data_IF_487686693616
#
_entry.id   IF_487686693616
#
_cell.length_a   1.000
_cell.length_b   1.000
_cell.length_c   1.000
_cell.angle_alpha   90.00
_cell.angle_beta   90.00
_cell.angle_gamma   90.00
#
_symmetry.space_group_name_H-M   'P 1'
#
loop_
_entity.id
_entity.type
_entity.pdbx_description
1 polymer ?
#
# COMPACT_ATOMS: atom_id res chain seq x y z
N UNK A 1 4.75 33.63 -32.47
CA UNK A 1 4.18 32.57 -33.08
C UNK A 1 4.08 31.07 -32.68
N UNK A 2 5.44 30.36 -32.39
CA UNK A 2 5.46 29.00 -32.00
C UNK A 2 4.87 28.95 -30.88
N UNK A 3 5.06 29.76 -29.66
CA UNK A 3 5.21 29.80 -28.30
C UNK A 3 3.62 29.90 -28.46
N UNK A 4 2.97 30.53 -28.91
CA UNK A 4 1.30 30.58 -28.44
C UNK A 4 0.81 29.27 -29.61
N UNK A 5 1.17 28.41 -30.03
CA UNK A 5 0.67 27.21 -30.40
C UNK A 5 1.10 26.07 -29.54
N UNK A 6 2.47 26.35 -28.73
CA UNK A 6 2.43 25.52 -27.30
C UNK A 6 1.56 25.74 -26.48
N UNK A 7 1.14 26.71 -25.64
CA UNK A 7 -0.12 26.87 -25.05
C UNK A 7 -1.36 26.22 -25.09
N UNK A 8 -1.27 26.00 -26.85
CA UNK A 8 -2.78 25.23 -26.47
C UNK A 8 -2.33 23.34 -26.28
N UNK A 9 -1.53 23.15 -25.94
CA UNK A 9 -0.63 21.75 -25.46
C UNK A 9 -1.25 21.51 -23.64
N UNK A 10 -1.07 22.90 -23.17
CA UNK A 10 -1.64 23.25 -21.78
C UNK A 10 -2.81 22.66 -22.06
N UNK A 11 -4.11 22.77 -22.54
CA UNK A 11 -5.42 22.38 -22.75
C UNK A 11 -5.27 21.16 -22.46
N UNK A 12 -4.09 19.88 -23.20
CA UNK A 12 -4.64 18.55 -22.86
C UNK A 12 -3.73 18.19 -21.06
N UNK A 13 -3.44 18.98 -20.41
CA UNK A 13 -3.39 19.10 -18.74
C UNK A 13 -4.57 19.15 -18.70
N UNK A 14 -5.49 19.68 -19.03
CA UNK A 14 -7.12 19.93 -18.62
C UNK A 14 -7.46 18.16 -18.57
N UNK A 15 -7.04 17.30 -19.09
CA UNK A 15 -7.89 16.15 -19.61
C UNK A 15 -7.24 15.13 -18.11
N UNK A 16 -6.16 15.80 -17.47
CA UNK A 16 -5.15 14.76 -16.51
C UNK A 16 -6.33 15.08 -15.09
N UNK A 17 -6.79 16.15 -15.21
CA UNK A 17 -7.92 16.95 -14.21
C UNK A 17 -9.50 15.97 -14.64
N UNK A 18 -9.74 15.60 -15.52
CA UNK A 18 -10.75 14.89 -15.45
C UNK A 18 -10.57 13.12 -15.39
N UNK A 19 -9.35 13.06 -15.60
CA UNK A 19 -9.22 11.15 -15.07
C UNK A 19 -8.57 11.64 -13.75
N UNK A 20 -9.19 10.96 -12.71
CA UNK A 20 -8.15 10.94 -11.70
C UNK A 20 -7.51 10.06 -11.50
N UNK A 21 -7.60 8.98 -12.10
CA UNK A 21 -6.46 7.96 -12.40
C UNK A 21 -4.72 8.24 -12.91
N UNK A 22 -5.38 9.07 -13.68
CA UNK A 22 -4.30 9.57 -14.91
C UNK A 22 -3.25 10.64 -14.07
N UNK A 23 -4.45 11.59 -13.26
CA UNK A 23 -3.84 12.46 -12.85
C UNK A 23 -2.38 11.91 -11.41
N UNK A 24 -3.26 10.78 -11.00
CA UNK A 24 -2.47 10.40 -10.08
C UNK A 24 -1.30 9.56 -10.50
N UNK A 25 -1.42 9.41 -11.40
CA UNK A 25 -0.01 8.74 -12.17
C UNK A 25 0.99 9.77 -12.82
N UNK A 26 0.53 10.75 -13.01
CA UNK A 26 0.91 12.27 -13.38
C UNK A 26 1.60 12.83 -12.04
N UNK A 27 0.51 13.06 -10.96
CA UNK A 27 1.12 13.21 -9.82
C UNK A 27 2.97 12.69 -9.82
N UNK A 28 2.50 11.32 -9.73
CA UNK A 28 3.16 10.61 -8.97
C UNK A 28 4.99 10.45 -9.90
N UNK A 29 4.62 10.65 -11.46
CA UNK A 29 5.83 11.19 -12.24
C UNK A 29 6.23 12.58 -11.82
N UNK A 30 6.09 13.46 -11.55
CA UNK A 30 6.21 14.79 -10.95
C UNK A 30 7.05 14.57 -10.18
N UNK A 31 6.73 13.83 -9.12
CA UNK A 31 7.37 13.84 -7.65
C UNK A 31 8.42 13.04 -7.72
N UNK A 32 8.85 12.09 -9.01
CA UNK A 32 9.89 11.35 -9.00
C UNK A 32 10.86 11.87 -10.15
N UNK A 33 10.36 13.57 -10.41
CA UNK A 33 11.52 14.30 -11.07
C UNK A 33 12.60 14.84 -10.22
N UNK A 34 12.37 15.31 -9.08
CA UNK A 34 13.63 15.32 -8.13
C UNK A 34 14.43 14.49 -8.34
N UNK A 35 14.06 13.52 -8.08
CA UNK A 35 15.36 12.27 -7.92
C UNK A 35 15.91 11.45 -9.62
N UNK A 36 15.26 12.09 -10.24
CA UNK A 36 15.86 11.96 -11.60
C UNK A 36 16.25 12.65 -12.34
N UNK A 37 16.10 14.32 -11.57
CA UNK A 37 17.07 15.81 -11.70
C UNK A 37 18.76 15.07 -11.40
N UNK A 38 18.91 14.38 -10.30
CA UNK A 38 19.99 14.43 -9.48
C UNK A 38 20.63 13.18 -10.68
N UNK A 39 19.75 12.06 -10.86
CA UNK A 39 20.38 11.00 -11.53
C UNK A 39 20.89 11.64 -13.29
N UNK A 40 20.15 12.72 -14.35
CA UNK A 40 20.32 13.60 -14.86
C UNK A 40 21.50 14.46 -15.25
N UNK A 41 21.73 15.42 -14.04
CA UNK A 41 23.06 15.79 -13.56
C UNK A 41 24.14 14.95 -13.67
N UNK A 42 23.89 13.95 -12.90
CA UNK A 42 25.43 13.17 -12.46
C UNK A 42 25.78 12.67 -13.73
N UNK A 43 24.87 12.05 -14.87
CA UNK A 43 24.79 11.93 -16.50
C UNK A 43 26.05 12.66 -16.90
N UNK A 44 25.03 14.06 -17.14
CA UNK A 44 25.90 15.42 -17.79
C UNK A 44 27.34 15.47 -16.72
N UNK A 45 27.41 15.20 -15.53
CA UNK A 45 28.71 15.26 -15.53
C UNK A 45 29.93 14.24 -16.07
N UNK A 46 29.45 13.18 -16.10
CA UNK A 46 30.19 12.39 -16.14
C UNK A 46 30.42 12.17 -17.92
N UNK A 47 29.47 12.64 -19.15
CA UNK A 47 29.56 12.65 -20.44
C UNK A 47 30.40 13.94 -20.56
N UNK A 48 30.62 15.37 -19.72
CA UNK A 48 31.33 16.08 -19.45
C UNK A 48 33.14 15.86 -19.47
N UNK A 49 32.89 14.91 -18.87
CA UNK A 49 34.50 14.53 -18.50
C UNK A 49 34.97 13.98 -19.75
N UNK A 50 34.30 12.75 -19.80
CA UNK A 50 34.80 11.93 -20.79
C UNK A 50 35.15 13.01 -22.20
N UNK A 51 33.86 13.82 -22.49
CA UNK A 51 33.59 14.81 -23.82
C UNK A 51 35.39 15.46 -23.96
N UNK A 52 35.61 16.24 -22.71
CA UNK A 52 36.49 16.68 -22.29
C UNK A 52 37.88 16.10 -23.17
N UNK A 53 38.45 14.49 -22.91
CA UNK A 53 39.27 14.15 -23.11
C UNK A 53 39.23 13.69 -24.16
N UNK A 54 38.23 13.60 -25.02
CA UNK A 54 37.91 12.90 -26.88
C UNK A 54 38.39 14.33 -27.46
N UNK A 55 37.58 15.10 -27.23
CA UNK A 55 38.27 16.20 -27.63
C UNK A 55 39.06 16.87 -27.35
N UNK A 56 40.52 16.85 -26.20
CA UNK A 56 41.45 17.16 -26.32
C UNK A 56 42.58 16.27 -27.69
N UNK A 57 42.16 14.75 -27.52
CA UNK A 57 42.74 13.86 -28.08
C UNK A 57 42.82 14.24 -29.65
N UNK A 58 40.97 14.25 -30.05
CA UNK A 58 40.80 14.76 -31.29
C UNK A 58 41.57 15.82 -31.96
N UNK A 59 41.71 17.47 -31.38
CA UNK A 59 42.12 18.49 -31.31
C UNK A 59 43.98 17.84 -31.70
N UNK A 60 44.65 17.50 -30.83
CA UNK A 60 46.01 17.10 -31.19
C UNK A 60 46.08 16.57 -32.29
N UNK A 61 45.52 16.14 -32.52
CA UNK A 61 45.18 14.67 -34.08
C UNK A 61 45.20 15.44 -34.91
N UNK A 62 43.87 16.76 -34.92
CA UNK A 62 43.29 17.14 -36.08
C UNK A 62 44.67 18.26 -36.56
N UNK A 63 45.38 19.34 -35.38
CA UNK A 63 45.93 19.46 -35.69
C UNK A 63 47.62 19.07 -36.09
N UNK A 64 47.94 17.57 -36.14
CA UNK A 64 49.11 17.38 -36.66
C UNK A 64 49.02 16.89 -38.01
N UNK A 65 47.38 16.13 -38.31
CA UNK A 65 46.92 16.19 -39.67
C UNK A 65 47.07 17.24 -40.39
N UNK A 66 46.68 18.47 -39.94
CA UNK A 66 46.66 19.67 -41.06
C UNK A 66 47.14 19.69 -41.62
N UNK A 67 48.83 19.36 -41.54
CA UNK A 67 49.71 19.48 -42.44
C UNK A 67 50.03 18.31 -43.80
N UNK A 68 49.12 17.60 -43.54
CA UNK A 68 49.05 16.45 -44.55
C UNK A 68 48.45 16.67 -45.76
N UNK A 69 48.79 16.61 -47.14
CA UNK A 69 48.14 16.92 -47.96
C UNK A 69 48.37 15.64 -49.05
N UNK A 70 47.08 14.97 -49.31
CA UNK A 70 45.43 15.29 -49.47
C UNK A 70 45.54 14.93 -47.70
N UNK A 71 44.47 15.21 -47.56
CA UNK A 71 43.27 15.39 -45.65
C UNK A 71 43.25 13.76 -46.27
N UNK A 72 43.58 12.78 -44.74
CA UNK A 72 42.99 11.74 -44.46
C UNK A 72 41.44 11.67 -44.58
N UNK A 73 40.86 10.65 -45.24
CA UNK A 73 39.01 10.74 -44.99
C UNK A 73 38.87 10.40 -43.24
N UNK A 74 39.25 10.16 -42.74
CA UNK A 74 39.65 9.53 -40.59
C UNK A 74 39.64 10.88 -40.24
N UNK A 75 40.44 12.32 -40.90
CA UNK A 75 40.70 13.27 -40.20
C UNK A 75 39.09 13.64 -40.17
N UNK A 76 38.09 13.88 -41.47
CA UNK A 76 36.92 14.36 -41.56
C UNK A 76 35.71 13.66 -40.80
N UNK A 77 35.84 12.78 -39.89
CA UNK A 77 34.85 11.89 -39.61
C UNK A 77 35.36 12.13 -38.23
N UNK A 78 36.89 12.55 -37.62
CA UNK A 78 36.94 12.70 -36.21
C UNK A 78 36.32 13.99 -36.00
N UNK A 79 36.50 14.98 -37.02
CA UNK A 79 36.37 16.32 -36.80
C UNK A 79 34.60 16.46 -36.87
N UNK A 80 34.01 15.97 -37.46
CA UNK A 80 32.74 15.51 -37.31
C UNK A 80 32.12 15.47 -36.15
N UNK A 81 32.66 14.10 -35.46
CA UNK A 81 32.19 13.65 -34.49
C UNK A 81 33.23 14.08 -32.94
N UNK A 82 34.06 14.45 -32.66
CA UNK A 82 34.76 14.97 -31.82
C UNK A 82 35.70 16.46 -31.96
N UNK A 83 35.40 17.46 -33.03
CA UNK A 83 36.16 18.29 -33.42
C UNK A 83 35.66 19.61 -32.64
N UNK A 84 34.63 19.90 -31.79
CA UNK A 84 34.06 20.83 -30.69
C UNK A 84 33.79 19.89 -29.22
N UNK A 85 33.69 20.56 -28.76
CA UNK A 85 33.14 19.77 -27.15
C UNK A 85 31.45 19.38 -27.32
N UNK A 86 31.02 20.59 -27.58
CA UNK A 86 29.64 20.07 -27.92
C UNK A 86 29.17 19.00 -28.72
N UNK A 87 29.76 18.97 -30.09
CA UNK A 87 29.69 17.73 -30.69
C UNK A 87 30.21 16.36 -30.38
N UNK A 88 31.47 16.14 -29.55
CA UNK A 88 31.44 15.17 -28.77
C UNK A 88 30.37 14.87 -27.76
N UNK A 89 29.77 15.55 -27.02
CA UNK A 89 28.57 15.65 -25.74
C UNK A 89 27.69 14.80 -26.47
N UNK A 90 27.43 15.25 -27.81
CA UNK A 90 26.26 15.03 -28.65
C UNK A 90 26.28 13.04 -29.45
N UNK A 91 27.80 13.18 -29.96
CA UNK A 91 27.93 12.08 -30.20
C UNK A 91 28.31 10.60 -29.18
N UNK A 92 28.94 11.23 -28.09
CA UNK A 92 28.68 10.31 -27.05
C UNK A 92 27.36 9.45 -26.42
N UNK A 93 26.08 11.07 -26.07
CA UNK A 93 24.74 10.70 -26.00
C UNK A 93 24.52 10.14 -27.26
N UNK A 94 24.65 10.21 -28.75
CA UNK A 94 24.41 9.23 -29.56
C UNK A 94 24.50 8.26 -29.28
N UNK A 95 26.03 7.81 -28.95
CA UNK A 95 26.69 6.37 -29.39
C UNK A 95 26.02 5.45 -28.07
N UNK A 96 25.56 6.15 -26.53
CA UNK A 96 24.95 5.76 -25.31
C UNK A 96 23.61 5.20 -26.03
N UNK A 97 22.46 5.97 -26.29
CA UNK A 97 21.40 6.25 -26.78
C UNK A 97 21.06 5.33 -28.28
N UNK A 98 22.12 4.45 -28.77
CA UNK A 98 21.85 3.93 -30.35
C UNK A 98 21.61 4.76 -31.23
N UNK A 99 21.80 6.03 -31.31
CA UNK A 99 21.44 7.07 -32.19
C UNK A 99 22.40 6.76 -33.47
N UNK A 100 23.88 6.57 -32.91
CA UNK A 100 24.97 6.19 -34.15
C UNK A 100 25.65 4.67 -33.42
N UNK A 101 25.91 3.90 -34.49
CA UNK A 101 26.82 2.66 -34.35
C UNK A 101 27.70 2.70 -33.41
N UNK A 102 27.93 2.46 -32.03
CA UNK A 102 29.66 2.27 -31.04
C UNK A 102 30.61 2.02 -32.13
N UNK A 103 30.64 1.10 -33.13
CA UNK A 103 31.30 0.80 -34.40
C UNK A 103 32.06 1.84 -35.13
N UNK A 104 31.51 2.68 -35.55
CA UNK A 104 31.57 3.96 -35.98
C UNK A 104 32.12 5.53 -35.06
N UNK A 105 31.83 4.90 -33.97
CA UNK A 105 32.40 6.46 -33.57
C UNK A 105 34.04 5.71 -32.61
N UNK A 106 33.74 4.08 -32.84
CA UNK A 106 34.93 3.75 -32.42
C UNK A 106 36.45 3.50 -32.96
N UNK A 107 35.24 3.45 -34.77
CA UNK A 107 36.72 3.40 -35.90
C UNK A 107 37.58 4.96 -35.79
N UNK A 108 36.66 5.91 -36.08
CA UNK A 108 37.39 7.21 -35.71
C UNK A 108 37.96 7.57 -35.01
N UNK A 109 37.74 7.13 -33.56
CA UNK A 109 38.76 6.90 -32.14
C UNK A 109 40.15 5.96 -32.24
N UNK A 110 39.87 5.18 -33.20
CA UNK A 110 40.95 4.42 -33.82
C UNK A 110 42.26 5.07 -34.23
N UNK A 111 41.99 5.94 -35.30
CA UNK A 111 42.27 6.49 -36.36
C UNK A 111 43.36 7.48 -35.49
N UNK A 112 42.98 8.08 -34.06
CA UNK A 112 43.78 8.85 -33.51
C UNK A 112 44.55 7.87 -32.76
N UNK A 113 44.70 7.01 -31.63
CA UNK A 113 45.00 6.46 -31.36
C UNK A 113 44.45 5.18 -30.14
N UNK A 114 44.86 4.13 -30.28
CA UNK A 114 44.06 2.87 -29.50
C UNK A 114 43.94 3.25 -28.30
N UNK A 115 44.46 3.83 -27.79
CA UNK A 115 44.05 4.46 -26.15
C UNK A 115 42.72 5.50 -26.02
N UNK A 116 42.50 6.11 -27.11
CA UNK A 116 41.41 6.48 -27.20
C UNK A 116 40.05 5.75 -27.29
N UNK A 117 40.40 4.54 -28.25
CA UNK A 117 39.38 3.79 -28.21
C UNK A 117 39.49 2.70 -27.04
N UNK A 118 40.12 2.54 -26.21
CA UNK A 118 40.12 1.86 -25.17
C UNK A 118 39.29 2.69 -23.67
N UNK A 119 39.47 4.15 -23.93
CA UNK A 119 38.72 4.79 -23.13
C UNK A 119 37.09 4.99 -23.63
N UNK A 120 36.98 4.82 -24.82
CA UNK A 120 35.57 4.79 -25.28
C UNK A 120 34.77 3.60 -24.97
N UNK A 121 35.72 2.26 -24.72
CA UNK A 121 34.79 1.62 -24.73
C UNK A 121 34.70 1.34 -23.28
N UNK A 122 35.53 1.41 -22.51
CA UNK A 122 35.45 2.27 -20.71
C UNK A 122 34.31 2.74 -20.39
N UNK A 123 34.11 3.91 -21.28
CA UNK A 123 33.14 4.73 -21.26
C UNK A 123 31.34 4.21 -21.30
N UNK A 124 31.76 3.60 -22.95
CA UNK A 124 30.26 2.69 -23.19
C UNK A 124 29.84 1.41 -21.98
N UNK A 125 31.04 0.46 -21.34
CA UNK A 125 30.41 -0.11 -20.95
C UNK A 125 30.32 0.46 -19.25
N UNK A 126 31.00 1.27 -18.85
CA UNK A 126 30.57 2.27 -17.52
C UNK A 126 29.08 2.81 -17.51
N UNK A 127 28.61 3.21 -18.62
CA UNK A 127 27.43 4.27 -18.76
C UNK A 127 26.38 3.14 -19.35
N UNK A 128 26.27 2.16 -19.89
CA UNK A 128 25.18 0.94 -20.29
C UNK A 128 25.46 0.12 -19.42
N UNK A 129 25.96 -0.52 -18.33
CA UNK A 129 26.11 -1.38 -16.86
C UNK A 129 25.78 -0.64 -15.98
N UNK A 130 26.30 0.67 -15.69
CA UNK A 130 26.59 1.05 -14.33
C UNK A 130 25.22 2.00 -14.42
N UNK A 131 25.69 3.18 -15.43
CA UNK A 131 24.72 4.43 -14.89
C UNK A 131 23.73 4.08 -15.30
N UNK A 132 23.47 3.64 -16.83
CA UNK A 132 22.01 3.56 -17.12
C UNK A 132 20.87 2.50 -15.68
N UNK A 133 21.93 1.42 -15.63
CA UNK A 133 21.26 0.59 -14.42
C UNK A 133 20.79 1.66 -13.25
N UNK A 134 21.76 2.46 -12.43
CA UNK A 134 21.22 3.06 -11.49
C UNK A 134 20.18 3.50 -11.62
N UNK A 135 20.56 5.03 -12.74
CA UNK A 135 19.21 5.02 -13.16
C UNK A 135 17.72 4.88 -13.32
N UNK A 136 17.90 3.72 -13.46
CA UNK A 136 16.54 2.35 -13.62
C UNK A 136 16.34 2.17 -12.69
N UNK A 137 17.19 1.48 -11.38
CA UNK A 137 17.70 1.33 -10.31
C UNK A 137 16.77 2.28 -9.47
N UNK A 138 17.02 3.63 -9.15
CA UNK A 138 16.13 4.68 -8.63
C UNK A 138 15.10 4.85 -8.92
N UNK A 139 14.68 5.04 -10.11
CA UNK A 139 13.27 4.87 -10.63
C UNK A 139 11.99 3.82 -10.10
N UNK A 140 13.03 2.60 -9.64
CA UNK A 140 11.83 1.26 -9.23
C UNK A 140 12.26 1.80 -7.70
N UNK A 141 12.93 1.82 -7.20
CA UNK A 141 13.25 2.43 -5.35
C UNK A 141 12.18 3.26 -5.33
N UNK A 142 12.52 4.63 -6.11
CA UNK A 142 10.87 5.64 -5.74
C UNK A 142 9.65 4.99 -6.07
N UNK A 143 9.37 3.42 -6.99
CA UNK A 143 7.98 4.10 -7.32
C UNK A 143 7.38 2.75 -6.25
N UNK A 144 8.48 1.90 -5.43
CA UNK A 144 8.63 0.64 -4.42
C UNK A 144 8.55 2.12 -3.22
N UNK A 145 8.91 2.66 -2.90
CA UNK A 145 9.21 4.05 -1.77
C UNK A 145 7.63 4.17 -2.36
N UNK A 146 6.68 5.06 -2.98
CA UNK A 146 5.66 5.81 -3.32
C UNK A 146 4.55 4.82 -2.81
N UNK A 147 4.78 3.45 -3.29
CA UNK A 147 3.73 2.30 -3.34
C UNK A 147 3.49 1.94 -1.22
N UNK A 148 4.81 1.96 -0.65
CA UNK A 148 5.04 1.80 0.65
C UNK A 148 4.31 2.77 1.48
N UNK A 149 4.92 4.00 1.16
CA UNK A 149 4.16 5.59 1.44
C UNK A 149 2.60 5.77 1.37
N UNK A 150 1.87 4.73 0.42
CA UNK A 150 0.30 4.94 0.18
C UNK A 150 -0.38 4.10 1.14
N UNK A 151 -0.15 2.74 1.27
CA UNK A 151 -0.09 2.06 2.29
C UNK A 151 -0.11 2.19 4.10
N UNK A 152 1.00 2.72 4.23
CA UNK A 152 1.15 3.17 5.44
C UNK A 152 0.44 4.46 5.54
N UNK A 153 0.20 5.43 4.60
CA UNK A 153 -0.88 6.71 5.04
C UNK A 153 -2.24 5.76 4.75
N UNK A 154 -2.68 4.91 4.56
CA UNK A 154 -3.95 4.04 4.29
C UNK A 154 -4.15 3.11 6.29
N UNK A 155 -3.38 3.18 6.51
CA UNK A 155 -3.25 2.49 7.65
C UNK A 155 -3.43 3.50 8.95
N UNK A 156 -2.81 4.53 8.28
CA UNK A 156 -2.30 5.43 9.49
C UNK A 156 -3.82 6.52 9.51
N UNK A 157 -4.71 6.60 8.51
CA UNK A 157 -5.72 7.33 8.51
C UNK A 157 -6.99 6.17 9.09
N UNK A 158 -6.54 5.17 9.02
CA UNK A 158 -7.47 4.13 9.35
C UNK A 158 -7.50 4.23 10.97
N UNK A 159 -6.58 3.92 11.19
CA UNK A 159 -6.04 4.11 13.16
C UNK A 159 -6.50 5.69 13.58
N UNK A 160 -6.36 6.60 13.18
CA UNK A 160 -6.31 7.64 13.19
C UNK A 160 -8.26 8.08 13.11
N UNK A 161 -8.95 7.65 12.74
CA UNK A 161 -10.35 7.31 12.44
C UNK A 161 -11.02 6.39 13.30
N UNK A 162 -10.47 5.19 13.94
CA UNK A 162 -10.45 4.59 14.40
C UNK A 162 -10.48 5.47 16.38
N UNK A 163 -9.19 6.53 16.65
CA UNK A 163 -8.89 7.14 17.59
C UNK A 163 -10.09 7.88 17.55
N UNK A 164 -10.68 8.70 17.18
CA UNK A 164 -11.26 9.63 17.28
C UNK A 164 -12.37 9.07 17.40
N UNK A 165 -12.81 8.39 17.20
CA UNK A 165 -14.29 7.21 16.99
C UNK A 165 -14.03 7.21 18.90
N UNK A 166 -13.42 6.39 19.17
CA UNK A 166 -13.32 5.73 20.50
C UNK A 166 -13.08 6.78 21.73
N UNK A 167 -12.56 7.92 20.89
CA UNK A 167 -12.35 9.79 21.91
C UNK A 167 -13.94 10.53 22.22
N UNK A 168 -15.02 10.16 21.12
CA UNK A 168 -16.24 10.44 21.32
C UNK A 168 -16.98 10.01 21.79
N UNK A 169 -16.56 8.19 21.65
CA UNK A 169 -17.30 7.22 22.59
C UNK A 169 -17.15 7.76 24.00
N UNK A 170 -15.64 7.85 24.00
CA UNK A 170 -15.33 8.40 25.57
C UNK A 170 -16.16 9.04 26.35
N UNK A 171 -16.19 10.24 25.73
CA UNK A 171 -17.40 11.82 26.10
C UNK A 171 -18.28 11.26 26.55
N UNK A 172 -19.04 10.48 25.50
CA UNK A 172 -20.84 9.74 25.43
C UNK A 172 -20.75 8.95 26.59
N UNK A 173 -19.85 8.37 27.28
CA UNK A 173 -19.73 7.32 28.60
C UNK A 173 -19.52 8.10 29.81
N UNK A 174 -18.87 9.68 29.95
CA UNK A 174 -18.80 10.48 30.76
C UNK A 174 -20.36 11.25 31.03
N UNK A 175 -20.42 11.15 29.65
CA UNK A 175 -22.17 12.47 29.53
C UNK A 175 -22.78 11.62 30.50
N UNK A 176 -22.78 9.70 29.88
CA UNK A 176 -23.94 8.93 30.54
C UNK A 176 -23.61 8.85 32.13
N UNK A 177 -22.72 8.88 32.52
CA UNK A 177 -22.50 8.83 34.18
C UNK A 177 -22.31 9.67 34.63
N UNK A 178 -24.22 9.99 35.10
CA UNK A 178 -24.32 10.91 35.78
C UNK A 178 -23.84 11.06 37.43
N UNK A 179 -23.71 9.82 38.08
CA UNK A 179 -23.16 9.62 39.62
C UNK A 179 -21.93 9.48 39.83
N UNK A 180 -21.20 9.18 38.23
CA UNK A 180 -19.77 9.55 38.61
C UNK A 180 -19.09 8.15 38.86
N UNK A 181 -19.86 7.18 38.97
CA UNK A 181 -19.69 5.51 39.55
C UNK A 181 -18.26 4.93 38.66
N UNK A 182 -18.13 5.53 37.46
CA UNK A 182 -17.24 4.68 36.39
C UNK A 182 -17.73 4.01 35.88
N UNK A 183 -18.78 3.47 35.73
CA UNK A 183 -19.56 2.47 35.44
C UNK A 183 -21.43 2.81 34.68
N UNK A 184 -21.55 2.63 33.76
CA UNK A 184 -23.03 3.02 33.14
C UNK A 184 -24.12 1.76 33.51
N UNK A 185 -25.00 2.19 34.33
CA UNK A 185 -26.22 1.12 34.62
C UNK A 185 -27.63 1.45 33.27
N UNK A 186 -28.62 0.26 33.05
CA UNK A 186 -29.36 0.44 32.36
C UNK A 186 -30.11 1.34 32.37
N UNK A 187 -30.47 2.04 33.73
CA UNK A 187 -31.81 3.11 34.23
C UNK A 187 -30.58 4.82 33.40
N UNK A 188 -29.66 4.76 33.13
CA UNK A 188 -28.69 5.68 32.88
C UNK A 188 -28.72 5.89 31.91
N UNK A 189 -29.01 4.78 30.87
CA UNK A 189 -29.10 4.27 29.40
C UNK A 189 -30.31 4.70 29.20
N UNK A 190 -31.63 4.39 29.75
CA UNK A 190 -32.58 4.68 29.37
C UNK A 190 -33.10 5.95 29.63
N UNK A 191 -32.22 6.87 30.52
CA UNK A 191 -32.84 8.61 30.38
C UNK A 191 -31.79 8.90 30.11
N UNK A 192 -30.59 8.79 29.21
CA UNK A 192 -29.88 9.50 28.37
C UNK A 192 -30.24 9.30 26.67
N UNK A 193 -30.88 8.03 26.91
CA UNK A 193 -31.31 7.60 25.50
C UNK A 193 -32.81 8.02 25.29
N UNK A 194 -33.61 8.87 26.30
CA UNK A 194 -34.67 9.40 26.22
C UNK A 194 -34.69 10.70 25.18
N UNK A 195 -33.65 11.89 25.18
CA UNK A 195 -33.75 12.63 24.46
C UNK A 195 -33.46 12.13 22.53
N UNK A 196 -33.99 12.60 21.89
CA UNK A 196 -34.72 12.51 20.81
C UNK A 196 -32.88 12.80 19.99
N UNK A 197 -32.70 13.71 20.59
CA UNK A 197 -31.21 13.85 19.73
C UNK A 197 -29.66 13.61 19.98
N UNK A 198 -29.86 12.43 21.39
CA UNK A 198 -29.00 11.57 21.49
C UNK A 198 -29.24 10.34 21.00
N UNK A 199 -30.95 9.96 20.71
CA UNK A 199 -30.85 8.91 19.23
C UNK A 199 -30.54 8.91 18.28
N UNK A 200 -30.22 10.49 17.83
CA UNK A 200 -30.20 10.92 16.17
C UNK A 200 -28.29 10.97 16.20
N UNK A 201 -27.83 11.15 17.55
CA UNK A 201 -26.34 11.46 17.16
C UNK A 201 -25.92 9.76 17.55
N UNK A 202 -26.22 8.85 18.08
CA UNK A 202 -26.25 7.54 18.10
C UNK A 202 -26.37 6.56 16.40
N UNK A 203 -27.16 6.86 15.98
CA UNK A 203 -27.68 6.02 14.66
C UNK A 203 -26.65 7.02 13.23
N UNK A 204 -26.27 8.32 13.88
CA UNK A 204 -25.45 9.00 13.18
C UNK A 204 -23.75 8.61 13.36
N UNK A 205 -23.70 7.96 14.43
CA UNK A 205 -22.64 6.30 14.87
C UNK A 205 -22.66 5.40 14.06
N UNK A 206 -23.32 5.12 13.41
CA UNK A 206 -23.97 3.78 13.30
C UNK A 206 -24.27 2.89 14.63
N UNK A 207 -24.86 3.11 15.91
CA UNK A 207 -25.69 2.37 16.46
C UNK A 207 -27.53 2.98 16.60
N UNK A 208 -27.44 1.66 16.27
CA UNK A 208 -29.21 1.89 15.85
C UNK A 208 -30.15 1.80 17.57
N UNK A 209 -30.78 2.71 18.22
CA UNK A 209 -31.08 3.28 19.48
C UNK A 209 -32.54 2.31 19.17
N UNK A 210 -33.27 1.98 18.64
CA UNK A 210 -34.60 1.22 18.47
C UNK A 210 -34.91 0.31 19.88
N UNK A 211 -33.79 -0.01 20.31
CA UNK A 211 -34.21 -1.19 21.50
C UNK A 211 -33.01 -0.81 22.19
N UNK A 212 -32.83 0.22 23.20
CA UNK A 212 -31.50 0.37 24.33
C UNK A 212 -31.53 -0.50 24.91
N UNK A 213 -32.82 -1.63 25.45
CA UNK A 213 -32.60 -2.71 26.36
C UNK A 213 -31.81 -3.91 25.75
N UNK A 214 -31.78 -3.65 24.46
CA UNK A 214 -31.08 -4.74 23.50
C UNK A 214 -29.20 -4.37 23.39
N UNK A 215 -29.26 -2.85 23.03
CA UNK A 215 -28.38 -2.49 22.82
C UNK A 215 -27.29 -2.28 24.22
N UNK A 216 -27.91 -2.70 25.26
CA UNK A 216 -26.96 -2.57 26.89
C UNK A 216 -26.73 -3.85 27.11
N UNK A 217 -27.68 -4.77 26.89
CA UNK A 217 -27.00 -6.25 26.93
C UNK A 217 -26.27 -6.93 26.24
N UNK A 218 -26.03 -5.76 24.77
CA UNK A 218 -24.80 -6.63 23.32
C UNK A 218 -23.83 -5.53 23.94
N UNK A 219 -23.46 -4.78 25.18
CA UNK A 219 -22.78 -3.74 25.85
C UNK A 219 -22.31 -4.64 27.14
N UNK A 220 -22.94 -5.22 27.62
CA UNK A 220 -22.58 -5.71 29.02
C UNK A 220 -22.42 -7.41 28.79
N UNK A 221 -21.25 -7.31 28.82
CA UNK A 221 -20.27 -8.31 28.08
C UNK A 221 -20.32 -9.55 29.82
N UNK A 222 -20.31 -8.98 30.76
CA UNK A 222 -20.03 -10.01 31.87
C UNK A 222 -21.41 -10.09 32.69
N UNK A 223 -22.60 -9.74 32.10
CA UNK A 223 -24.07 -9.77 32.85
C UNK A 223 -23.98 -9.21 34.24
N UNK A 224 -23.60 -8.58 34.72
CA UNK A 224 -23.49 -7.91 36.13
C UNK A 224 -25.21 -6.80 35.77
N UNK A 225 -24.77 -5.91 35.08
CA UNK A 225 -26.04 -5.09 34.75
C UNK A 225 -25.79 -3.75 34.93
N UNK A 226 -24.43 -3.54 34.80
CA UNK A 226 -23.33 -2.46 34.54
C UNK A 226 -22.57 -2.50 33.58
N UNK A 227 -21.96 -1.59 32.89
CA UNK A 227 -21.05 -1.35 31.87
C UNK A 227 -20.08 -0.11 32.17
N UNK A 228 -18.79 -1.09 32.18
CA UNK A 228 -17.77 -0.30 32.07
C UNK A 228 -17.17 0.35 31.17
N UNK A 229 -16.17 1.51 31.19
CA UNK A 229 -15.57 2.26 29.58
C UNK A 229 -15.09 1.39 29.27
N UNK A 230 -14.39 0.29 29.26
CA UNK A 230 -13.98 -0.61 28.11
C UNK A 230 -14.88 -1.93 27.84
N UNK A 231 -15.94 -2.30 28.36
CA UNK A 231 -16.95 -2.78 27.60
C UNK A 231 -17.92 -1.84 26.93
N UNK A 232 -17.85 -0.94 27.10
CA UNK A 232 -19.07 0.05 26.42
C UNK A 232 -17.85 0.39 25.21
N UNK A 233 -16.83 0.54 25.12
CA UNK A 233 -16.12 1.24 24.39
C UNK A 233 -15.95 0.09 23.48
N UNK A 234 -15.51 -1.15 23.73
CA UNK A 234 -15.51 -2.73 22.55
C UNK A 234 -16.53 -2.76 22.55
N UNK A 235 -17.62 -2.71 23.23
CA UNK A 235 -18.88 -3.00 22.55
C UNK A 235 -19.56 -1.88 21.30
N UNK A 236 -19.17 -0.56 21.49
CA UNK A 236 -19.43 -0.07 20.52
C UNK A 236 -18.56 -0.22 19.16
N UNK A 237 -17.38 -0.63 19.32
CA UNK A 237 -16.74 -0.90 18.20
C UNK A 237 -17.11 -2.25 17.62
N UNK A 238 -17.69 -3.03 18.13
CA UNK A 238 -17.90 -4.50 18.28
C UNK A 238 -19.00 -4.06 16.69
N UNK A 239 -20.20 -3.44 17.29
CA UNK A 239 -21.37 -3.04 16.89
C UNK A 239 -21.78 -2.02 15.94
N UNK A 240 -20.56 -1.62 15.39
CA UNK A 240 -20.03 -0.67 14.58
C UNK A 240 -21.02 -1.07 13.13
N UNK A 241 -21.12 -0.96 12.20
CA UNK A 241 -21.43 -0.70 10.71
C UNK A 241 -21.81 -2.55 10.91
N UNK A 242 -22.24 -2.80 9.50
CA UNK A 242 -22.61 -3.81 9.34
C UNK A 242 -21.67 -5.04 9.25
N UNK A 243 -22.51 -6.07 9.20
CA UNK A 243 -21.27 -7.43 9.81
C UNK A 243 -20.97 -8.23 8.65
N UNK A 244 -19.24 -8.14 8.59
CA UNK A 244 -18.64 -8.92 7.74
C UNK A 244 -18.70 -10.29 7.26
N UNK A 245 -18.37 -10.72 5.94
CA UNK A 245 -18.43 -11.60 5.86
C UNK A 245 -17.56 -12.84 6.93
N UNK A 246 -16.72 -12.35 7.47
CA UNK A 246 -15.73 -13.13 8.63
C UNK A 246 -16.72 -13.13 10.10
N UNK A 247 -17.29 -12.26 10.19
CA UNK A 247 -18.46 -12.50 11.99
C UNK A 247 -19.57 -13.91 11.14
N UNK A 248 -20.03 -13.65 9.96
CA UNK A 248 -20.92 -14.72 9.55
C UNK A 248 -20.36 -15.94 9.11
N UNK A 249 -18.89 -15.72 9.04
CA UNK A 249 -18.49 -17.43 8.94
C UNK A 249 -18.28 -18.03 10.24
N UNK A 250 -17.79 -16.82 11.37
CA UNK A 250 -17.51 -17.70 13.06
C UNK A 250 -19.14 -18.10 13.11
N UNK A 251 -19.92 -17.16 13.43
CA UNK A 251 -21.48 -17.76 13.74
C UNK A 251 -21.80 -18.65 13.23
N UNK A 252 -21.24 -19.24 11.78
CA UNK A 252 -21.40 -20.37 11.42
C UNK A 252 -20.32 -21.67 11.82
N UNK A 253 -19.32 -21.28 12.11
CA UNK A 253 -18.48 -22.19 12.84
C UNK A 253 -18.98 -22.51 14.33
N UNK A 254 -19.86 -21.55 15.31
CA UNK A 254 -19.86 -21.67 16.41
C UNK A 254 -21.56 -22.61 16.34
N UNK A 255 -22.16 -22.21 15.25
CA UNK A 255 -23.26 -23.00 15.10
C UNK A 255 -23.35 -24.33 14.86
N UNK A 256 -22.10 -24.80 13.99
CA UNK A 256 -21.42 -26.27 13.75
C UNK A 256 -21.35 -26.84 15.16
N UNK A 257 -20.52 -26.28 16.14
CA UNK A 257 -20.12 -26.88 17.43
C UNK A 257 -21.34 -26.84 18.45
N UNK A 258 -22.58 -25.55 18.74
CA UNK A 258 -23.49 -25.40 19.08
C UNK A 258 -24.83 -27.25 18.95
N UNK A 259 -24.50 -26.97 17.43
CA UNK A 259 -25.26 -28.12 16.63
C UNK A 259 -24.99 -29.80 17.39
N UNK A 260 -23.62 -30.01 17.22
CA UNK A 260 -22.72 -31.06 17.79
C UNK A 260 -22.95 -31.58 18.87
N UNK A 261 -23.03 -30.55 19.79
CA UNK A 261 -23.34 -30.51 21.36
C UNK A 261 -24.99 -30.86 21.44
N UNK A 262 -25.85 -30.35 21.06
CA UNK A 262 -27.39 -30.96 20.96
C UNK A 262 -27.33 -32.15 20.32
N UNK A 263 -26.55 -32.85 19.16
CA UNK A 263 -26.58 -33.86 18.74
C UNK A 263 -26.20 -34.83 20.12
N UNK A 264 -25.59 -34.75 20.58
CA UNK A 264 -24.33 -35.26 21.79
C UNK A 264 -25.47 -35.53 23.03
N UNK A 265 -26.40 -34.50 23.31
CA UNK A 265 -27.28 -34.38 24.17
C UNK A 265 -29.01 -35.27 23.70
N UNK A 266 -29.16 -35.15 22.73
CA UNK A 266 -30.03 -35.35 22.63
C UNK A 266 -30.10 -37.19 22.30
N UNK A 267 -28.73 -38.16 22.40
CA UNK A 267 -28.15 -39.59 22.42
C UNK A 267 -27.79 -39.75 24.07
N UNK A 268 -27.44 -38.81 24.64
CA UNK A 268 -27.74 -39.05 26.23
C UNK A 268 -28.76 -39.47 26.38
N UNK A 269 -30.06 -38.12 26.51
CA UNK A 269 -31.41 -38.40 27.01
C UNK A 269 -32.02 -39.75 26.34
N UNK A 270 -31.67 -39.96 25.38
CA UNK A 270 -32.25 -41.31 25.03
C UNK A 270 -32.01 -42.31 25.29
N UNK A 271 -30.17 -42.87 25.72
CA UNK A 271 -29.29 -43.67 26.62
C UNK A 271 -30.09 -43.99 27.68
N UNK A 272 -30.18 -42.66 28.15
CA UNK A 272 -30.47 -42.79 30.15
C UNK A 272 -32.07 -43.14 29.70
N UNK A 273 -33.06 -42.60 29.23
CA UNK A 273 -34.07 -42.98 28.84
C UNK A 273 -34.54 -44.54 28.92
N UNK A 274 -33.20 -44.98 27.91
CA UNK A 274 -33.51 -46.61 27.96
C UNK A 274 -33.19 -47.71 29.05
N UNK A 275 -32.20 -46.89 30.17
CA UNK A 275 -31.74 -47.92 31.09
C UNK A 275 -32.57 -47.07 32.68
N UNK A 276 -33.45 -45.98 32.38
CA UNK A 276 -34.83 -45.90 33.08
C UNK A 276 -36.01 -47.19 32.89
N UNK A 277 -36.18 -47.02 31.69
CA UNK A 277 -37.60 -48.12 31.12
C UNK A 277 -36.45 -49.71 31.72
N UNK A 278 -35.05 -49.94 31.53
CA UNK A 278 -35.15 -51.27 32.00
C UNK A 278 -34.98 -51.70 33.27
N UNK A 279 -34.47 -50.37 34.13
CA UNK A 279 -34.44 -50.35 35.51
C UNK A 279 -36.25 -50.47 35.92
N UNK A 280 -37.01 -50.13 35.59
CA UNK A 280 -38.15 -49.75 36.20
C UNK A 280 -39.31 -51.50 35.51
N UNK A 281 -38.68 -52.27 34.68
CA UNK A 281 -39.08 -53.65 34.64
C UNK A 281 -38.36 -54.76 35.43
N UNK A 282 -37.09 -54.14 35.94
CA UNK A 282 -36.54 -55.52 36.86
C UNK A 282 -37.02 -55.28 38.25
N UNK A 283 -37.20 -53.79 38.44
CA UNK A 283 -38.06 -53.47 39.87
C UNK A 283 -39.58 -54.39 39.65
N UNK A 284 -40.32 -54.28 38.82
CA UNK A 284 -41.42 -55.15 38.32
C UNK A 284 -41.42 -56.39 38.92
N UNK A 285 -40.51 -57.10 38.40
CA UNK A 285 -40.11 -58.28 38.35
C UNK A 285 -39.62 -58.93 39.24
N UNK A 286 -38.89 -57.90 40.06
CA UNK A 286 -38.76 -58.15 41.65
C UNK A 286 -39.16 -58.65 43.06
N UNK A 287 -40.65 -57.88 42.60
CA UNK A 287 -41.56 -57.66 43.56
C UNK A 287 -43.02 -58.39 43.30
N UNK A 288 -42.78 -59.62 42.15
CA UNK A 288 -43.46 -60.90 41.80
C UNK A 288 -42.78 -61.90 42.74
N UNK A 289 -41.43 -61.88 42.77
CA UNK A 289 -40.57 -63.25 44.00
C UNK A 289 -40.58 -63.26 44.90
N UNK A 290 -41.55 -62.09 45.76
CA UNK A 290 -41.27 -62.42 46.88
C UNK A 290 -42.54 -62.44 47.67
N UNK A 291 -44.01 -63.21 47.30
CA UNK A 291 -44.52 -63.94 47.95
C UNK A 291 -44.19 -65.23 48.58
N UNK A 292 -44.02 -65.47 49.75
CA UNK A 292 -44.16 -66.73 50.51
C UNK A 292 -45.36 -67.51 50.33
N UNK A 293 -45.54 -68.81 49.90
CA UNK A 293 -46.56 -69.90 50.10
C UNK A 293 -46.17 -70.55 51.56
N UNK A 294 -46.89 -70.59 52.56
CA UNK A 294 -46.30 -71.79 53.37
C UNK A 294 -45.57 -71.80 54.53
#
# INVERSE_FOLDING_TARGET
>A
MKAVKMLRIARVFRVFRFCKELSLLALMILDSMKSLMWALLMLTIILYVFAICFTQNATDFIKSGAHMQPAPLELSEVYRQFGSLHRTVYSLLQAMLGGISWGVASDALFAIHWTSAVLFFFYIFFTMLAVLNIITGVFVDNAVETAKTQRDFLVQKEMELKERYLAEMKELFIEMDEDGSGTVSLAEVQEYFADPRVQSYFAALGLDPADTERLFNLLDCNEDGECDVEEFLDGCLRLKGVARSIDVQQLLVEFKKFHKQVEQLDKGIREASLVNRLGSQHSLLSSHAGSPTV
#
